data_IF_705249987407
#
_entry.id   IF_705249987407
#
_cell.length_a   1.000
_cell.length_b   1.000
_cell.length_c   1.000
_cell.angle_alpha   90.00
_cell.angle_beta   90.00
_cell.angle_gamma   90.00
#
_symmetry.space_group_name_H-M   'P 1'
#
loop_
_entity.id
_entity.type
_entity.pdbx_description
1 polymer ?
#
# COMPACT_ATOMS: atom_id res chain seq x y z
N UNK A 1 -5.93 20.22 8.99
CA UNK A 1 -5.97 18.99 8.93
C UNK A 1 -6.57 18.71 7.43
N UNK A 2 -7.66 19.06 7.57
CA UNK A 2 -8.69 18.85 6.09
C UNK A 2 -7.91 19.06 5.06
N UNK A 3 -7.15 20.73 5.09
CA UNK A 3 -6.34 20.94 3.89
C UNK A 3 -5.68 20.28 3.29
N UNK A 4 -4.70 19.46 4.06
CA UNK A 4 -3.63 18.55 3.60
C UNK A 4 -4.17 17.14 2.73
N UNK A 5 -5.77 16.73 3.05
CA UNK A 5 -6.30 15.73 2.06
C UNK A 5 -7.09 16.52 0.49
N UNK A 6 -7.05 17.61 0.69
CA UNK A 6 -7.52 18.28 -0.41
C UNK A 6 -5.73 18.51 -2.24
N UNK A 7 -5.15 18.66 -1.31
CA UNK A 7 -3.32 19.16 -1.96
C UNK A 7 -2.94 18.55 -2.24
N UNK A 8 -2.62 16.36 -1.91
CA UNK A 8 -2.28 16.15 -2.29
C UNK A 8 -0.67 15.42 -2.69
N UNK A 9 -0.08 16.86 -2.49
CA UNK A 9 1.16 16.83 -2.06
C UNK A 9 1.53 17.22 -1.42
N UNK A 10 2.42 15.70 -0.51
CA UNK A 10 3.17 16.20 0.31
C UNK A 10 4.83 15.91 0.48
N UNK A 11 5.35 16.27 1.39
CA UNK A 11 6.59 16.21 0.85
C UNK A 11 7.66 14.68 0.85
N UNK A 12 8.15 14.43 0.33
CA UNK A 12 9.10 13.12 -0.03
C UNK A 12 8.28 12.37 -1.60
N UNK A 13 7.34 12.50 -1.75
CA UNK A 13 7.16 11.38 -3.28
C UNK A 13 6.47 12.59 -4.37
N UNK A 14 7.14 12.92 -5.39
CA UNK A 14 7.24 13.45 -6.26
C UNK A 14 6.12 12.99 -7.31
N UNK A 15 4.93 13.88 -7.84
CA UNK A 15 4.22 12.85 -8.83
C UNK A 15 2.73 12.60 -8.50
N UNK A 16 2.89 12.63 -6.81
CA UNK A 16 1.32 11.00 -6.10
C UNK A 16 0.20 11.06 -7.12
N UNK A 17 -0.44 10.50 -7.87
CA UNK A 17 -1.56 10.27 -8.24
C UNK A 17 -3.13 11.05 -7.15
N UNK A 18 -2.89 11.83 -6.51
CA UNK A 18 -3.78 12.22 -5.17
C UNK A 18 -4.93 11.86 -5.72
N UNK A 19 -5.58 11.95 -6.95
CA UNK A 19 -6.92 11.90 -7.57
C UNK A 19 -7.19 10.51 -7.77
N UNK A 20 -6.33 9.68 -8.25
CA UNK A 20 -6.42 8.46 -8.26
C UNK A 20 -6.65 7.51 -6.85
N UNK A 21 -6.08 8.24 -5.90
CA UNK A 21 -6.47 7.47 -4.60
C UNK A 21 -7.48 8.30 -3.59
N UNK A 22 -8.03 9.39 -4.11
CA UNK A 22 -9.24 9.99 -3.27
C UNK A 22 -10.11 9.99 -4.13
N UNK A 23 -11.08 8.63 -4.81
CA UNK A 23 -12.23 8.79 -5.52
C UNK A 23 -13.36 9.13 -4.34
N UNK A 24 -14.26 9.90 -4.49
CA UNK A 24 -15.59 9.68 -3.72
C UNK A 24 -16.42 9.03 -3.80
N UNK A 25 -15.62 7.61 -4.31
CA UNK A 25 -17.03 6.13 -4.59
C UNK A 25 -15.85 5.42 -3.48
N UNK A 26 -14.53 5.45 -3.63
CA UNK A 26 -13.50 4.84 -2.42
C UNK A 26 -13.63 5.34 -1.02
N UNK A 27 -14.20 3.80 -0.46
CA UNK A 27 -14.29 4.03 1.67
C UNK A 27 -13.10 4.83 1.92
N UNK A 28 -13.15 5.49 2.71
CA UNK A 28 -12.00 6.71 3.10
C UNK A 28 -10.72 5.99 3.86
N UNK A 29 -11.44 4.64 4.45
CA UNK A 29 -10.32 3.70 5.21
C UNK A 29 -9.38 3.02 4.11
N UNK A 30 -10.11 2.51 2.86
CA UNK A 30 -9.08 2.50 1.68
C UNK A 30 -8.27 3.02 1.03
N UNK A 31 -8.77 4.69 0.87
CA UNK A 31 -7.45 5.65 0.57
C UNK A 31 -6.68 5.72 1.70
N UNK A 32 -6.92 5.91 2.95
CA UNK A 32 -6.01 5.66 3.92
C UNK A 32 -4.88 5.39 3.63
N UNK A 33 -5.20 3.60 3.73
CA UNK A 33 -4.44 2.45 3.62
C UNK A 33 -3.50 3.02 2.35
N UNK A 34 -4.40 2.68 0.93
CA UNK A 34 -3.25 3.28 -0.23
C UNK A 34 -2.55 4.52 -0.09
N UNK A 35 -2.37 5.21 0.46
CA UNK A 35 -1.87 6.26 1.05
C UNK A 35 -0.66 6.14 1.98
N UNK A 36 -0.74 5.01 3.40
CA UNK A 36 0.05 4.46 3.83
C UNK A 36 1.25 4.09 2.92
N UNK A 37 0.66 2.99 1.84
CA UNK A 37 1.40 2.05 0.75
C UNK A 37 2.26 2.93 -0.04
N UNK A 38 1.55 3.70 -0.60
CA UNK A 38 2.28 4.70 -1.68
C UNK A 38 3.27 5.76 -1.21
N UNK A 39 3.34 5.93 0.49
CA UNK A 39 4.42 6.75 1.12
C UNK A 39 4.95 5.23 1.97
N UNK A 40 5.62 4.29 1.56
CA UNK A 40 6.10 3.05 2.40
C UNK A 40 5.55 3.61 4.00
N UNK A 41 4.99 3.92 4.66
CA UNK A 41 4.19 4.04 5.80
C UNK A 41 3.47 2.68 6.28
N UNK A 42 3.14 2.03 5.93
CA UNK A 42 2.61 0.74 6.51
C UNK A 42 3.47 0.32 7.71
N UNK A 43 2.77 -0.24 8.20
CA UNK A 43 3.21 -0.98 9.99
C UNK A 43 3.89 -2.40 9.08
N UNK A 44 5.21 -2.22 8.57
CA UNK A 44 5.26 -3.78 7.63
C UNK A 44 6.91 -3.96 8.31
N UNK A 45 7.24 -5.04 8.43
CA UNK A 45 8.60 -5.56 10.04
C UNK A 45 10.17 -4.50 9.01
N UNK A 46 9.58 -4.40 7.86
CA UNK A 46 11.44 -3.64 7.36
C UNK A 46 11.05 -2.22 7.40
N UNK A 47 9.93 -0.95 7.58
CA UNK A 47 9.58 -0.07 7.73
C UNK A 47 9.76 0.38 9.58
N UNK A 48 9.32 -0.81 10.39
CA UNK A 48 9.74 -0.70 12.00
C UNK A 48 11.16 -0.69 11.84
N UNK A 49 12.16 -1.57 11.18
CA UNK A 49 13.73 -1.67 11.25
C UNK A 49 13.87 -0.28 10.44
N UNK A 50 13.15 0.42 9.77
CA UNK A 50 14.06 1.67 9.38
C UNK A 50 13.59 2.69 10.06
N UNK A 51 12.60 2.85 11.26
CA UNK A 51 12.56 3.17 12.30
C UNK A 51 13.03 3.06 13.44
N UNK A 52 14.70 2.28 13.74
CA UNK A 52 14.99 1.81 14.80
C UNK A 52 14.52 0.69 15.51
N UNK A 53 13.73 0.18 14.89
CA UNK A 53 12.90 -1.02 15.75
C UNK A 53 13.61 -2.34 15.59
N UNK A 54 15.00 -3.21 16.49
CA UNK A 54 15.26 -4.31 16.42
C UNK A 54 14.59 -5.26 16.34
N UNK A 55 14.08 -5.67 15.73
CA UNK A 55 13.51 -6.87 15.55
C UNK A 55 13.76 -7.97 14.30
N UNK A 56 13.31 -9.23 14.24
CA UNK A 56 13.80 -10.03 13.07
C UNK A 56 12.65 -9.58 12.25
N UNK A 57 13.55 -9.22 10.86
CA UNK A 57 12.16 -9.55 9.50
C UNK A 57 12.15 -10.73 9.07
N UNK A 58 10.77 -11.15 9.45
CA UNK A 58 10.45 -12.19 9.45
C UNK A 58 8.65 -12.32 8.89
N UNK A 59 8.53 -12.46 7.70
CA UNK A 59 6.90 -12.37 7.31
C UNK A 59 5.97 -13.91 7.39
N UNK A 60 5.39 -13.52 8.26
CA UNK A 60 4.49 -14.49 8.98
C UNK A 60 2.98 -15.37 8.14
N UNK A 61 2.91 -14.72 7.00
CA UNK A 61 2.44 -15.44 6.02
C UNK A 61 3.39 -16.46 5.14
N UNK A 62 4.66 -16.12 4.99
CA UNK A 62 5.41 -17.59 4.61
C UNK A 62 6.77 -16.85 5.38
N UNK A 63 7.04 -17.91 6.48
CA UNK A 63 8.20 -18.27 7.44
C UNK A 63 9.93 -17.81 7.14
N UNK A 64 9.68 -18.01 5.65
CA UNK A 64 11.03 -17.89 4.57
C UNK A 64 11.93 -16.59 3.88
N UNK A 65 10.66 -16.04 4.09
CA UNK A 65 10.63 -14.69 3.21
C UNK A 65 10.57 -13.18 4.36
N UNK A 66 10.81 -12.41 3.64
CA UNK A 66 11.22 -10.96 4.51
C UNK A 66 10.00 -10.36 4.54
N UNK A 67 9.20 -9.93 5.37
CA UNK A 67 7.93 -8.86 5.29
C UNK A 67 8.04 -7.64 4.88
N UNK A 68 8.03 -7.27 3.63
CA UNK A 68 8.09 -5.88 3.25
C UNK A 68 6.50 -5.74 2.26
N UNK A 69 6.15 -4.18 2.03
CA UNK A 69 4.95 -4.23 1.84
C UNK A 69 4.62 -4.40 0.12
N UNK A 70 5.81 -4.45 -0.62
CA UNK A 70 5.87 -5.22 -1.95
C UNK A 70 5.01 -6.51 -1.61
N UNK A 71 5.83 -7.16 -0.69
CA UNK A 71 5.60 -9.16 -0.11
C UNK A 71 4.37 -9.33 0.07
N UNK A 72 3.64 -8.56 0.91
CA UNK A 72 2.15 -8.25 1.19
C UNK A 72 1.27 -8.20 0.48
N UNK A 73 1.75 -6.89 -0.63
CA UNK A 73 0.48 -6.61 -1.68
C UNK A 73 0.71 -7.34 -2.68
N UNK A 74 1.53 -7.49 -3.12
CA UNK A 74 1.85 -7.72 -4.57
C UNK A 74 2.23 -9.43 -4.90
N UNK A 75 3.29 -9.66 -4.27
CA UNK A 75 4.25 -10.90 -4.33
C UNK A 75 3.56 -12.43 -3.68
N UNK A 76 2.62 -11.99 -2.58
CA UNK A 76 1.95 -13.16 -2.04
C UNK A 76 0.92 -13.85 -2.56
N UNK A 77 0.83 -14.81 -2.69
CA UNK A 77 0.67 -15.71 -3.49
C UNK A 77 -1.01 -15.89 -3.71
N UNK A 78 -1.68 -15.63 -2.48
CA UNK A 78 -3.11 -15.34 -2.22
C UNK A 78 -3.77 -14.30 -2.42
N UNK A 79 -2.51 -13.34 -2.59
CA UNK A 79 -3.14 -11.70 -2.80
C UNK A 79 -2.72 -11.57 -4.90
N UNK A 80 -1.73 -12.76 -4.98
CA UNK A 80 -2.55 -12.68 -6.50
C UNK A 80 -3.89 -12.91 -6.76
N UNK A 81 -3.94 -14.06 -6.72
CA UNK A 81 -5.23 -14.60 -6.58
C UNK A 81 -6.34 -13.30 -6.64
N UNK A 82 -6.35 -13.06 -5.30
CA UNK A 82 -7.32 -11.63 -5.18
C UNK A 82 -6.81 -10.54 -6.33
N UNK A 83 -6.25 -9.94 -6.24
CA UNK A 83 -5.95 -9.13 -7.66
C UNK A 83 -6.83 -9.70 -8.55
N UNK A 84 -6.27 -10.96 -9.53
CA UNK A 84 -6.71 -11.66 -10.57
C UNK A 84 -8.28 -11.02 -10.28
N UNK A 85 -8.92 -11.58 -9.37
CA UNK A 85 -10.51 -11.67 -9.25
C UNK A 85 -10.63 -10.24 -9.20
N UNK A 86 -10.17 -9.47 -8.53
CA UNK A 86 -10.58 -7.50 -8.63
C UNK A 86 -10.29 -7.25 -9.95
N UNK A 87 -9.52 -7.17 -10.64
CA UNK A 87 -9.30 -7.58 -11.85
C UNK A 87 -9.93 -8.00 -12.88
N UNK A 88 -10.82 -9.18 -12.89
CA UNK A 88 -11.62 -9.69 -13.41
C UNK A 88 -12.95 -8.98 -13.35
N UNK A 89 -13.40 -8.53 -12.16
CA UNK A 89 -14.45 -7.75 -11.64
C UNK A 89 -14.61 -6.32 -12.39
N UNK A 90 -13.56 -5.37 -12.05
CA UNK A 90 -13.40 -3.99 -12.87
C UNK A 90 -13.09 -4.10 -13.96
N UNK A 91 -13.12 -4.98 -14.98
CA UNK A 91 -12.62 -5.06 -16.17
C UNK A 91 -11.81 -4.23 -16.91
N UNK A 92 -10.34 -4.54 -16.77
CA UNK A 92 -9.20 -4.22 -17.58
C UNK A 92 -8.64 -2.90 -17.13
N UNK A 93 -8.88 -2.12 -15.92
CA UNK A 93 -8.25 -1.00 -15.34
C UNK A 93 -6.63 -1.06 -15.29
N UNK A 94 -6.36 -0.95 -16.92
CA UNK A 94 -4.67 -0.89 -17.00
C UNK A 94 -4.26 0.18 -15.45
N UNK A 95 -3.83 -0.18 -14.26
CA UNK A 95 -2.90 0.42 -13.54
C UNK A 95 -1.96 -0.59 -12.85
N UNK A 96 -0.98 -0.59 -13.51
CA UNK A 96 0.08 -0.80 -13.52
C UNK A 96 1.34 0.25 -14.75
#
# INVERSE_FOLDING_TARGET
MYMFLLEGQFPGVDNFPCNSVWRSFIHPKVCAFMWTIAHKRTLTMDNLQRRGWSLANRCSLRFKAEETVNHIIIDYDFVKVVWSEVLKFCGNLTIL
#
